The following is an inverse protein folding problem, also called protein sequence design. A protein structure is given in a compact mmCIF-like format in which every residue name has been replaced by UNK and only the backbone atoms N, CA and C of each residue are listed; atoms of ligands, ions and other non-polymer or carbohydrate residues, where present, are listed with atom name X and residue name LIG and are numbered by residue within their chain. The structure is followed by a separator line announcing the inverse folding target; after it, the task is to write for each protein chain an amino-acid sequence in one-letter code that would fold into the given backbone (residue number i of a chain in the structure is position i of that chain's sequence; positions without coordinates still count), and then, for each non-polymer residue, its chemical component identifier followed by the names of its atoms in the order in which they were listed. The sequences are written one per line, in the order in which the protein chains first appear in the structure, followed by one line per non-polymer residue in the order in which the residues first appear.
data_IF_278130076356
#
_entry.id   IF_278130076356
#
_cell.length_a   1.000
_cell.length_b   1.000
_cell.length_c   1.000
_cell.angle_alpha   90.00
_cell.angle_beta   90.00
_cell.angle_gamma   90.00
#
_symmetry.space_group_name_H-M   'P 1'
#
loop_
_entity.id
_entity.type
_entity.pdbx_description
1 polymer ?
#
# COMPACT_ATOMS: atom_id res chain seq x y z
N UNK A 1 -0.52 24.76 20.47
CA UNK A 1 -1.48 25.23 19.67
C UNK A 1 -1.10 24.94 17.91
N UNK A 2 -2.18 24.35 17.11
CA UNK A 2 -1.80 23.78 16.31
C UNK A 2 -2.68 24.64 15.29
N UNK A 3 -2.55 24.71 14.06
CA UNK A 3 -2.64 25.50 12.77
C UNK A 3 -2.76 24.42 11.35
N UNK A 4 -3.70 24.87 11.21
CA UNK A 4 -4.35 23.70 9.28
C UNK A 4 -4.08 24.84 8.20
N UNK A 5 -3.93 24.18 7.09
CA UNK A 5 -3.38 25.15 5.81
C UNK A 5 -3.73 23.83 4.65
N UNK A 6 -4.57 24.15 3.58
CA UNK A 6 -4.43 23.37 2.22
C UNK A 6 -3.05 23.05 1.62
N UNK A 7 -2.80 22.40 1.16
CA UNK A 7 -1.60 21.59 0.22
C UNK A 7 -1.35 23.16 -0.90
N UNK A 8 -0.05 23.73 -0.72
CA UNK A 8 0.08 24.60 -2.06
C UNK A 8 1.00 24.20 -2.83
N UNK A 9 1.40 24.36 -3.53
CA UNK A 9 2.73 24.25 -4.34
C UNK A 9 3.64 24.17 -3.76
N UNK A 10 3.60 25.38 -3.29
CA UNK A 10 4.80 26.38 -2.51
C UNK A 10 5.39 25.76 -1.38
N UNK A 11 4.32 24.63 -0.70
CA UNK A 11 4.94 23.33 0.30
C UNK A 11 4.95 22.25 -0.10
N UNK A 12 5.33 21.95 -1.39
CA UNK A 12 5.56 20.80 -1.79
C UNK A 12 7.02 20.17 -1.20
N UNK A 13 8.20 20.98 -0.78
CA UNK A 13 9.01 20.66 -0.10
C UNK A 13 8.68 20.08 1.33
N UNK A 14 8.17 21.07 1.89
CA UNK A 14 8.18 20.70 3.28
C UNK A 14 7.04 19.58 4.06
N UNK A 15 5.81 19.52 2.77
CA UNK A 15 5.45 18.19 2.53
C UNK A 15 6.26 16.91 2.73
N UNK A 16 7.04 16.73 1.91
CA UNK A 16 7.92 15.54 1.33
C UNK A 16 8.89 15.51 2.61
N UNK A 17 9.45 16.60 3.05
CA UNK A 17 10.27 16.49 4.67
C UNK A 17 9.67 15.43 5.70
N UNK A 18 8.41 16.06 5.46
CA UNK A 18 7.32 15.89 6.84
C UNK A 18 7.28 14.14 6.72
N UNK A 19 6.74 13.59 5.10
CA UNK A 19 6.80 12.54 4.77
C UNK A 19 8.07 11.51 4.95
N UNK A 20 9.46 11.63 4.90
CA UNK A 20 10.34 11.25 5.06
C UNK A 20 10.77 11.02 6.48
N UNK A 21 9.99 11.58 7.56
CA UNK A 21 10.72 11.99 8.87
C UNK A 21 9.55 11.29 9.54
N UNK A 22 8.44 11.17 9.10
CA UNK A 22 7.05 10.61 9.94
C UNK A 22 6.96 9.10 9.80
N UNK A 23 6.46 8.68 11.39
CA UNK A 23 6.82 7.03 11.87
C UNK A 23 5.70 6.43 10.90
N UNK A 24 5.12 6.91 10.21
CA UNK A 24 4.27 6.25 9.24
C UNK A 24 4.07 7.16 7.51
N UNK A 25 5.59 7.15 7.32
CA UNK A 25 5.51 7.96 6.14
C UNK A 25 5.91 6.95 5.24
N UNK A 26 5.70 7.14 4.18
CA UNK A 26 5.88 6.06 2.95
C UNK A 26 6.13 6.77 1.83
N UNK A 27 6.55 6.52 0.68
CA UNK A 27 7.13 7.03 -0.20
C UNK A 27 5.62 7.20 -1.54
N UNK A 28 4.48 6.78 -1.18
CA UNK A 28 3.24 6.84 -1.70
C UNK A 28 2.58 7.90 -0.98
N UNK A 29 3.00 8.44 -0.23
CA UNK A 29 2.42 10.01 0.46
C UNK A 29 3.30 11.08 -0.20
N UNK A 30 4.36 11.11 -0.66
CA UNK A 30 5.08 12.01 -1.96
C UNK A 30 4.41 12.47 -2.56
N UNK A 31 4.60 13.81 -3.00
CA UNK A 31 4.07 14.60 -4.26
C UNK A 31 4.22 13.83 -5.37
N UNK A 32 5.49 13.87 -6.03
CA UNK A 32 5.42 12.46 -7.19
C UNK A 32 5.16 11.56 -7.28
N UNK A 33 4.13 10.94 -6.04
CA UNK A 33 3.18 9.66 -6.38
C UNK A 33 2.05 9.91 -6.61
N UNK A 34 1.81 11.64 -6.09
CA UNK A 34 0.13 11.50 -6.51
C UNK A 34 -0.18 12.56 -8.18
N UNK A 35 0.95 12.50 -8.82
CA UNK A 35 1.51 13.18 -10.20
C UNK A 35 0.49 12.39 -11.19
N UNK A 36 0.51 11.23 -11.57
CA UNK A 36 0.43 10.50 -12.33
C UNK A 36 -1.09 10.06 -12.51
N UNK A 37 -2.03 10.29 -11.19
CA UNK A 37 -3.51 10.08 -11.21
C UNK A 37 -4.36 11.68 -10.83
N UNK A 38 -3.41 12.49 -10.43
CA UNK A 38 -3.83 14.13 -9.85
C UNK A 38 -4.94 14.84 -10.53
N UNK A 39 -4.98 14.37 -12.06
CA UNK A 39 -6.12 14.74 -12.64
C UNK A 39 -7.36 13.88 -12.06
N UNK A 40 -7.42 12.91 -11.81
CA UNK A 40 -8.80 12.14 -11.62
C UNK A 40 -9.64 12.51 -10.28
N UNK A 41 -8.87 13.61 -8.95
CA UNK A 41 -9.10 14.02 -7.57
C UNK A 41 -9.24 15.09 -8.04
N UNK A 42 -10.23 15.78 -6.84
CA UNK A 42 -10.33 16.78 -6.46
C UNK A 42 -9.20 17.04 -4.79
N UNK A 43 -7.87 17.90 -5.27
CA UNK A 43 -7.16 17.65 -3.67
C UNK A 43 -8.21 18.66 -2.97
N UNK A 44 -7.65 17.80 -1.67
CA UNK A 44 -8.58 18.26 -0.14
C UNK A 44 -7.57 18.23 0.98
N UNK A 45 -6.17 18.05 0.56
CA UNK A 45 -5.18 17.61 1.55
C UNK A 45 -4.67 18.90 2.06
N UNK A 46 -4.58 18.28 3.66
CA UNK A 46 -4.25 19.60 4.66
C UNK A 46 -2.95 19.52 5.33
N UNK A 47 -2.28 20.35 6.01
CA UNK A 47 -0.90 20.27 6.38
C UNK A 47 -0.99 20.94 7.85
N UNK A 48 -0.85 20.20 8.81
CA UNK A 48 -1.23 20.70 10.25
C UNK A 48 0.33 21.09 10.54
N UNK A 49 0.19 22.29 11.12
CA UNK A 49 1.59 23.05 12.20
C UNK A 49 1.57 23.15 13.77
N UNK A 50 2.82 22.81 13.74
CA UNK A 50 2.58 23.38 15.29
C UNK A 50 3.72 24.63 15.28
N UNK A 51 3.46 25.97 15.92
CA UNK A 51 3.96 27.07 15.44
C UNK A 51 4.41 27.33 14.11
N UNK A 52 5.42 27.12 13.39
CA UNK A 52 5.70 26.95 12.55
C UNK A 52 6.08 25.98 11.48
N UNK A 53 6.41 24.61 12.51
CA UNK A 53 6.89 23.55 11.80
C UNK A 53 5.40 22.80 11.40
N UNK A 54 6.04 22.34 10.16
CA UNK A 54 5.29 21.39 9.43
C UNK A 54 5.13 19.82 10.47
N UNK A 55 4.48 19.52 11.28
CA UNK A 55 4.30 18.17 11.90
C UNK A 55 3.41 16.91 12.03
N UNK A 56 2.41 17.28 10.74
CA UNK A 56 1.36 16.18 10.22
C UNK A 56 0.59 16.92 9.03
N UNK A 57 0.44 15.65 8.10
CA UNK A 57 -0.36 15.77 6.97
C UNK A 57 -1.43 14.79 6.68
N UNK A 58 -2.63 14.81 5.99
CA UNK A 58 -3.73 14.76 6.13
C UNK A 58 -3.68 14.61 4.38
N UNK A 59 -3.14 13.49 3.76
CA UNK A 59 -3.71 13.38 1.88
C UNK A 59 -5.16 13.67 2.19
N UNK A 60 -5.77 13.84 1.04
CA UNK A 60 -6.97 13.95 1.24
C UNK A 60 -7.98 13.89 -0.50
N UNK A 61 -8.85 13.41 -0.97
CA UNK A 61 -8.99 14.28 -1.98
C UNK A 61 -11.13 14.66 -2.05
N UNK A 62 -11.75 15.05 -2.26
CA UNK A 62 -13.24 15.78 -2.09
C UNK A 62 -14.38 14.99 -3.29
N UNK A 63 -14.85 14.42 -2.88
CA UNK A 63 -16.26 13.89 -3.92
C UNK A 63 -17.17 14.91 -3.12
N UNK A 64 -18.22 15.18 -3.88
CA UNK A 64 -19.47 16.10 -3.48
C UNK A 64 -19.35 16.81 -1.70
N UNK A 65 -19.68 16.27 -1.25
CA UNK A 65 -19.98 16.07 0.20
C UNK A 65 -19.16 15.57 0.95
N UNK A 66 -18.19 14.80 0.93
CA UNK A 66 -17.57 13.66 1.44
C UNK A 66 -15.71 14.05 1.20
N UNK A 67 -14.76 13.48 2.27
CA UNK A 67 -13.56 13.91 2.17
C UNK A 67 -13.32 12.20 2.02
N UNK A 68 -12.50 11.93 1.50
CA UNK A 68 -11.70 10.79 1.49
C UNK A 68 -10.28 10.62 1.65
N UNK A 69 -10.02 9.89 2.59
CA UNK A 69 -8.10 10.29 3.15
C UNK A 69 -7.18 9.61 2.19
N UNK A 70 -7.81 9.79 0.35
CA UNK A 70 -7.47 9.34 -0.49
C UNK A 70 -7.32 8.81 -1.47
N UNK A 71 -8.62 8.29 -2.47
CA UNK A 71 -9.33 7.28 -3.40
C UNK A 71 -7.96 6.73 -3.86
N UNK A 72 -6.87 7.90 -4.44
CA UNK A 72 -5.97 6.77 -5.17
C UNK A 72 -5.15 5.67 -4.40
N UNK A 73 -4.92 5.96 -3.05
CA UNK A 73 -3.92 5.43 -2.16
C UNK A 73 -4.44 4.00 -1.78
N UNK A 74 -3.74 2.61 -1.91
CA UNK A 74 -4.19 1.72 -0.70
C UNK A 74 -4.72 2.31 0.26
N UNK A 75 -3.90 2.97 1.38
CA UNK A 75 -4.36 3.56 2.50
C UNK A 75 -3.74 4.94 2.62
N UNK A 76 -4.59 5.81 3.67
CA UNK A 76 -3.96 6.80 4.02
C UNK A 76 -4.09 7.18 5.52
N UNK A 77 -4.81 8.41 5.75
CA UNK A 77 -5.06 8.97 7.15
C UNK A 77 -4.10 9.87 7.63
N UNK A 78 -3.80 10.25 9.08
CA UNK A 78 -3.01 11.38 8.87
C UNK A 78 -1.44 10.72 9.06
N UNK A 79 -0.91 11.18 8.69
CA UNK A 79 0.94 11.15 8.58
C UNK A 79 1.87 12.34 9.29
N UNK A 80 2.10 11.38 10.68
CA UNK A 80 2.71 12.07 11.95
C UNK A 80 4.21 12.27 11.87
N UNK A 81 4.87 13.12 12.54
CA UNK A 81 5.91 12.92 12.72
C UNK A 81 5.73 12.67 14.28
N UNK A 82 7.26 12.06 14.34
CA UNK A 82 7.41 11.29 15.87
C UNK A 82 6.67 11.94 16.77
N UNK A 83 6.66 13.32 17.15
CA UNK A 83 6.64 14.20 18.24
C UNK A 83 5.43 14.40 18.82
N UNK A 84 4.31 13.60 17.62
CA UNK A 84 3.08 13.76 17.90
C UNK A 84 2.89 12.80 19.24
N UNK A 85 2.34 13.13 19.86
CA UNK A 85 1.48 11.57 20.87
C UNK A 85 -0.49 12.26 20.71
N UNK A 86 -0.26 11.10 21.44
CA UNK A 86 -2.16 10.55 21.52
C UNK A 86 -2.99 12.19 21.41
N UNK A 87 -2.81 12.67 22.32
CA UNK A 87 -3.26 14.00 23.25
C UNK A 87 -3.24 15.03 21.69
N UNK A 88 -2.36 15.30 21.53
CA UNK A 88 -2.16 16.39 19.94
C UNK A 88 -2.60 15.76 19.10
N UNK A 89 -3.11 14.56 18.99
CA UNK A 89 -3.58 13.52 17.41
C UNK A 89 -5.23 14.17 17.67
N UNK A 90 -5.54 14.61 19.10
CA UNK A 90 -6.77 14.12 18.97
C UNK A 90 -7.32 15.81 18.85
N UNK A 91 -6.52 17.01 19.37
CA UNK A 91 -6.35 18.39 18.83
C UNK A 91 -6.57 18.47 17.89
N UNK A 92 -5.51 17.50 16.71
CA UNK A 92 -4.95 18.08 15.22
C UNK A 92 -6.99 17.33 14.27
N UNK A 93 -7.68 16.17 15.23
CA UNK A 93 -8.51 15.65 14.43
C UNK A 93 -9.81 16.97 14.91
N UNK A 94 -9.94 17.37 15.62
CA UNK A 94 -10.59 18.73 16.44
C UNK A 94 -10.70 19.82 14.70
N UNK A 95 -9.56 19.97 15.07
CA UNK A 95 -9.06 21.07 13.94
C UNK A 95 -9.50 20.58 12.62
N UNK A 96 -8.97 19.12 12.13
CA UNK A 96 -9.35 18.77 10.69
C UNK A 96 -11.10 18.88 10.20
N UNK A 97 -11.70 18.27 11.15
CA UNK A 97 -13.42 18.24 11.26
C UNK A 97 -13.73 19.70 11.40
N UNK A 98 -13.14 20.55 12.16
CA UNK A 98 -13.82 21.93 11.82
C UNK A 98 -13.35 22.83 10.92
N UNK A 99 -12.11 22.18 10.20
CA UNK A 99 -12.09 22.84 8.78
C UNK A 99 -12.98 22.17 7.65
N UNK A 100 -12.87 21.27 7.64
CA UNK A 100 -14.01 20.70 6.65
C UNK A 100 -15.26 21.05 6.93
N UNK A 101 -15.86 20.94 8.07
CA UNK A 101 -17.03 20.95 8.59
C UNK A 101 -17.74 22.65 7.66
N UNK A 102 -17.10 23.79 8.00
CA UNK A 102 -16.61 25.18 7.83
C UNK A 102 -17.17 25.32 6.30
N UNK A 103 -16.26 24.27 5.57
CA UNK A 103 -16.38 23.75 3.78
C UNK A 103 -17.13 23.20 3.76
N UNK A 104 -18.68 22.75 4.20
CA UNK A 104 -19.55 22.27 4.24
C UNK A 104 -19.41 21.03 3.77
N UNK A 105 -18.47 20.07 4.46
CA UNK A 105 -18.32 18.74 4.44
C UNK A 105 -19.38 17.88 5.43
N UNK A 106 -19.86 16.87 5.13
CA UNK A 106 -20.84 15.97 6.25
C UNK A 106 -19.50 14.83 5.82
N UNK A 107 -19.46 14.51 5.51
CA UNK A 107 -18.42 13.22 5.89
C UNK A 107 -17.18 13.14 5.45
N UNK A 108 -16.21 12.57 6.57
CA UNK A 108 -15.26 11.92 6.15
C UNK A 108 -14.68 10.50 6.29
N UNK A 109 -14.18 9.50 4.67
CA UNK A 109 -14.10 8.63 4.87
C UNK A 109 -12.41 8.13 5.58
N UNK A 110 -12.08 7.60 5.93
CA UNK A 110 -10.56 6.97 6.72
C UNK A 110 -10.49 5.89 6.40
N UNK A 111 -9.28 5.75 5.52
CA UNK A 111 -8.64 4.56 5.36
C UNK A 111 -7.14 4.54 6.21
N UNK A 112 -7.06 3.77 6.74
CA UNK A 112 -6.21 3.44 8.38
C UNK A 112 -4.97 3.18 7.80
N UNK A 113 -3.66 3.58 8.65
CA UNK A 113 -2.63 2.59 7.60
C UNK A 113 -2.56 1.59 8.64
N UNK A 114 -2.48 0.12 8.15
CA UNK A 114 -2.05 -0.60 8.78
C UNK A 114 -0.79 -0.60 9.84
N UNK A 115 -0.85 -1.17 10.64
CA UNK A 115 0.61 -1.20 11.40
C UNK A 115 1.51 -1.99 11.03
N UNK A 116 2.19 -3.13 10.07
CA UNK A 116 2.91 -3.53 9.22
C UNK A 116 3.73 -2.56 8.55
N UNK A 117 2.70 -1.38 8.43
CA UNK A 117 3.61 -0.27 7.11
C UNK A 117 3.94 1.08 7.80
N UNK A 118 4.03 0.92 9.16
CA UNK A 118 4.33 2.25 10.32
C UNK A 118 5.77 1.53 10.68
N UNK A 119 6.59 2.83 10.64
CA UNK A 119 8.25 2.00 11.29
C UNK A 119 8.21 1.74 12.64
N UNK A 120 7.65 2.16 13.31
CA UNK A 120 6.95 2.02 14.68
C UNK A 120 5.41 2.00 15.21
N UNK A 121 5.25 1.96 16.62
CA UNK A 121 3.44 2.18 16.83
C UNK A 121 3.27 3.42 16.33
N UNK A 122 1.91 3.49 15.69
CA UNK A 122 1.54 4.95 15.31
C UNK A 122 -0.22 4.54 14.77
N UNK A 123 -0.99 4.33 15.80
CA UNK A 123 -2.48 4.14 16.11
C UNK A 123 -3.42 5.48 16.69
N UNK A 124 -2.55 6.24 17.18
CA UNK A 124 -3.15 7.79 17.67
C UNK A 124 -4.34 7.64 17.08
N UNK A 125 -4.27 7.76 15.78
CA UNK A 125 -5.55 8.24 14.42
C UNK A 125 -7.01 7.05 14.93
N UNK A 126 -6.38 5.67 15.37
CA UNK A 126 -7.83 4.66 15.61
C UNK A 126 -8.47 4.94 16.72
N UNK A 127 -7.47 5.47 17.58
CA UNK A 127 -8.13 6.16 19.55
C UNK A 127 -9.05 7.42 19.11
N UNK A 128 -8.74 8.31 18.17
CA UNK A 128 -8.91 9.82 17.88
C UNK A 128 -10.46 9.46 16.94
N UNK A 129 -10.50 8.27 16.03
CA UNK A 129 -11.60 8.12 15.16
C UNK A 129 -12.27 7.39 16.08
N UNK A 130 -12.18 6.67 17.27
CA UNK A 130 -13.07 5.96 17.95
C UNK A 130 -13.73 7.24 19.40
N UNK A 131 -12.62 8.19 19.45
CA UNK A 131 -13.31 9.24 19.78
C UNK A 131 -14.37 10.23 19.03
N UNK A 132 -14.68 10.78 18.15
CA UNK A 132 -15.05 11.26 17.32
C UNK A 132 -16.16 10.10 16.47
N UNK A 133 -16.86 9.28 17.57
CA UNK A 133 -17.78 7.94 16.95
C UNK A 133 -17.70 7.58 15.62
N UNK A 134 -16.33 7.43 14.97
CA UNK A 134 -16.71 6.99 13.78
C UNK A 134 -16.79 5.76 13.59
N UNK A 135 -17.54 4.99 12.37
CA UNK A 135 -18.11 3.48 12.31
C UNK A 135 -16.63 3.35 11.32
N UNK A 136 -16.51 1.78 11.89
CA UNK A 136 -15.97 0.60 11.08
C UNK A 136 -16.69 0.43 9.82
N UNK A 137 -16.55 0.86 8.43
CA UNK A 137 -17.49 0.84 7.33
C UNK A 137 -17.09 -0.39 6.10
N UNK A 138 -15.74 -0.84 6.31
CA UNK A 138 -15.45 -1.94 5.70
C UNK A 138 -13.91 -2.69 6.35
N UNK A 139 -13.94 -3.37 6.00
CA UNK A 139 -12.48 -4.04 6.79
C UNK A 139 -12.19 -5.33 5.92
N UNK A 140 -11.01 -5.27 4.99
CA UNK A 140 -10.28 -5.84 4.01
C UNK A 140 -9.46 -6.94 4.79
N UNK A 141 -9.09 -8.22 4.44
CA UNK A 141 -7.83 -8.96 5.06
C UNK A 141 -6.59 -8.69 4.32
N UNK A 142 -5.81 -8.87 4.64
CA UNK A 142 -4.61 -8.44 3.99
C UNK A 142 -3.53 -9.60 4.18
N UNK A 143 -2.56 -10.03 3.88
CA UNK A 143 -1.56 -11.36 4.35
C UNK A 143 0.21 -10.76 4.57
N UNK A 144 0.57 -10.83 5.72
CA UNK A 144 1.73 -10.15 5.64
C UNK A 144 2.62 -11.04 6.85
N UNK A 145 3.80 -11.27 6.30
CA UNK A 145 4.96 -12.11 6.59
C UNK A 145 5.99 -11.42 7.55
N UNK A 146 6.16 -11.54 8.94
CA UNK A 146 7.24 -11.35 9.81
C UNK A 146 8.38 -11.64 9.23
N UNK A 147 9.54 -11.28 8.37
CA UNK A 147 10.16 -12.21 7.61
C UNK A 147 11.45 -12.74 8.79
N UNK A 148 11.58 -12.30 10.30
CA UNK A 148 11.99 -12.78 11.14
C UNK A 148 11.32 -13.56 12.37
N UNK A 149 10.19 -13.53 12.51
CA UNK A 149 9.59 -14.98 12.89
C UNK A 149 8.58 -14.99 12.28
N UNK A 150 8.77 -16.04 11.39
CA UNK A 150 7.19 -16.32 9.93
C UNK A 150 7.25 -18.14 10.61
N UNK A 151 6.20 -18.31 10.48
CA UNK A 151 5.89 -20.01 10.26
C UNK A 151 6.53 -20.68 9.11
N UNK A 152 6.59 -21.78 9.16
CA UNK A 152 7.39 -22.51 8.30
C UNK A 152 6.98 -22.65 6.66
N UNK A 153 6.97 -22.42 6.29
CA UNK A 153 6.59 -22.97 4.14
C UNK A 153 6.01 -24.02 4.58
N UNK A 154 4.25 -24.31 3.82
CA UNK A 154 4.13 -25.23 3.71
C UNK A 154 4.56 -26.48 2.74
N UNK A 155 4.07 -27.76 2.83
CA UNK A 155 5.19 -28.41 2.09
C UNK A 155 4.55 -28.53 0.53
N UNK A 156 3.10 -28.01 0.38
CA UNK A 156 2.96 -27.78 -0.99
C UNK A 156 4.01 -26.64 -1.62
N UNK A 157 3.65 -25.82 -1.21
CA UNK A 157 4.91 -24.69 -1.52
C UNK A 157 5.91 -25.46 -1.59
N UNK A 158 6.56 -25.77 -0.87
CA UNK A 158 8.20 -26.06 -1.07
C UNK A 158 8.39 -27.14 -2.30
N UNK A 159 7.28 -28.32 -2.48
CA UNK A 159 7.64 -28.68 -3.43
C UNK A 159 7.07 -28.02 -5.06
N UNK A 160 6.41 -27.10 -5.34
CA UNK A 160 6.46 -25.97 -6.04
C UNK A 160 7.48 -25.01 -6.48
N UNK A 161 8.32 -24.79 -5.35
CA UNK A 161 9.60 -24.35 -5.38
C UNK A 161 10.66 -25.13 -6.16
N UNK A 162 10.51 -26.43 -5.09
CA UNK A 162 11.47 -27.79 -6.02
C UNK A 162 11.29 -27.91 -7.13
N UNK A 163 9.82 -27.94 -7.80
CA UNK A 163 9.24 -28.16 -9.30
C UNK A 163 10.00 -26.93 -9.80
N UNK A 164 9.92 -26.02 -9.71
CA UNK A 164 10.81 -24.69 -10.30
C UNK A 164 12.43 -24.71 -10.63
N UNK A 165 12.60 -25.04 -9.50
CA UNK A 165 14.26 -25.25 -9.42
C UNK A 165 14.71 -26.40 -10.73
N UNK A 166 14.13 -27.45 -10.40
CA UNK A 166 13.98 -28.49 -10.91
C UNK A 166 14.04 -28.13 -12.76
N UNK A 167 13.16 -27.23 -13.17
CA UNK A 167 13.18 -26.93 -15.07
C UNK A 167 13.61 -25.53 -15.14
N UNK A 168 15.26 -25.52 -14.45
CA UNK A 168 15.63 -24.01 -14.38
C UNK A 168 15.14 -22.84 -14.68
N UNK A 169 14.49 -22.38 -13.75
CA UNK A 169 13.70 -21.30 -13.75
C UNK A 169 14.43 -20.56 -13.13
N UNK A 170 14.98 -19.10 -13.68
CA UNK A 170 15.86 -18.10 -13.24
C UNK A 170 15.28 -17.06 -12.45
N UNK A 171 15.53 -16.58 -11.47
CA UNK A 171 14.87 -15.16 -11.01
C UNK A 171 15.75 -14.18 -11.16
N UNK A 172 15.03 -13.03 -11.85
CA UNK A 172 16.49 -11.32 -12.34
C UNK A 172 15.45 -10.17 -11.64
N UNK A 173 16.64 -9.43 -11.50
CA UNK A 173 15.50 -8.05 -11.59
C UNK A 173 15.22 -7.64 -12.94
N UNK A 174 14.28 -7.06 -13.90
CA UNK A 174 13.84 -6.68 -14.33
C UNK A 174 13.79 -5.38 -14.74
N UNK A 175 13.65 -4.44 -16.33
CA UNK A 175 13.19 -3.07 -16.21
C UNK A 175 11.95 -3.39 -16.91
N UNK A 176 11.87 -4.50 -17.69
CA UNK A 176 10.66 -4.35 -18.89
C UNK A 176 9.58 -4.53 -18.40
N UNK A 177 9.09 -3.47 -17.97
CA UNK A 177 7.72 -3.26 -17.51
C UNK A 177 6.53 -3.40 -18.59
N UNK A 178 6.98 -3.40 -19.62
CA UNK A 178 5.75 -3.71 -20.69
C UNK A 178 5.15 -5.03 -20.96
N UNK A 179 6.43 -6.47 -21.15
CA UNK A 179 6.42 -7.27 -21.18
C UNK A 179 5.57 -8.21 -19.79
N UNK A 180 5.89 -7.23 -18.32
CA UNK A 180 4.46 -7.80 -17.04
C UNK A 180 3.75 -7.46 -17.57
N UNK A 181 3.13 -5.91 -17.81
CA UNK A 181 2.05 -5.48 -18.38
C UNK A 181 1.14 -6.28 -18.28
N UNK A 182 1.60 -6.56 -19.82
CA UNK A 182 0.98 -7.25 -21.22
C UNK A 182 0.61 -9.07 -20.22
N UNK A 183 1.39 -9.49 -19.78
CA UNK A 183 0.94 -10.70 -18.89
C UNK A 183 -0.54 -10.69 -17.67
N UNK A 184 0.37 -9.29 -16.97
CA UNK A 184 -0.98 -8.93 -15.97
C UNK A 184 -2.13 -8.91 -16.52
N UNK A 185 -2.21 -8.19 -17.27
CA UNK A 185 -3.49 -7.85 -18.27
C UNK A 185 -4.34 -9.03 -18.72
N UNK A 186 -3.49 -10.19 -19.79
CA UNK A 186 -4.07 -11.59 -20.06
C UNK A 186 -4.93 -12.33 -18.64
N UNK A 187 -3.84 -11.83 -17.26
CA UNK A 187 -4.21 -12.67 -16.13
C UNK A 187 -5.21 -11.75 -15.79
N UNK A 188 -5.42 -10.63 -15.46
CA UNK A 188 -6.41 -10.24 -15.03
C UNK A 188 -8.07 -10.35 -16.20
N UNK A 189 -7.87 -10.44 -17.57
CA UNK A 189 -8.90 -10.42 -18.00
C UNK A 189 -9.80 -12.07 -17.82
N UNK A 190 -9.04 -12.75 -17.26
CA UNK A 190 -9.57 -14.17 -17.64
C UNK A 190 -10.71 -14.28 -16.19
N UNK A 191 -10.52 -12.71 -15.49
CA UNK A 191 -11.45 -12.32 -14.41
C UNK A 191 -12.57 -11.57 -14.51
N UNK A 192 -12.69 -10.52 -15.89
CA UNK A 192 -13.05 -9.88 -16.11
C UNK A 192 -12.56 -8.44 -15.28
N UNK A 193 -11.40 -8.50 -15.26
CA UNK A 193 -10.82 -7.31 -14.78
C UNK A 193 -9.43 -6.62 -15.55
N UNK A 194 -8.88 -5.56 -15.10
CA UNK A 194 -7.40 -4.58 -15.79
C UNK A 194 -6.81 -4.25 -14.71
N UNK A 195 -5.36 -4.07 -14.58
CA UNK A 195 -4.68 -3.63 -14.08
C UNK A 195 -5.42 -2.48 -13.73
N UNK A 196 -5.05 -1.67 -12.43
CA UNK A 196 -5.62 -0.58 -12.11
C UNK A 196 -4.68 0.60 -12.59
N UNK A 197 -3.22 0.92 -12.85
CA UNK A 197 -2.64 1.32 -13.57
C UNK A 197 -1.89 1.29 -14.71
N UNK A 198 -2.28 1.97 -15.90
CA UNK A 198 -1.74 1.99 -17.34
C UNK A 198 -0.33 1.74 -17.21
N UNK A 199 0.12 0.83 -18.62
CA UNK A 199 1.82 1.37 -18.81
C UNK A 199 2.31 2.42 -18.31
N UNK A 200 1.83 2.99 -19.01
CA UNK A 200 2.71 4.80 -18.80
C UNK A 200 2.47 5.04 -17.15
N UNK A 201 1.41 4.75 -16.63
CA UNK A 201 1.43 5.53 -15.27
C UNK A 201 2.66 3.94 -14.41
N UNK A 202 2.49 2.96 -14.72
CA UNK A 202 3.46 2.19 -13.83
C UNK A 202 5.27 3.30 -14.73
N UNK A 203 5.27 3.46 -15.83
CA UNK A 203 6.66 3.87 -16.13
C UNK A 203 7.10 5.19 -15.92
N UNK A 204 6.33 6.07 -15.43
CA UNK A 204 6.06 7.11 -14.95
C UNK A 204 5.99 6.94 -13.42
N UNK A 205 5.88 6.11 -12.41
CA UNK A 205 5.97 5.70 -11.05
C UNK A 205 7.14 5.22 -10.81
N UNK A 206 7.81 4.57 -11.88
CA UNK A 206 9.33 3.62 -11.44
C UNK A 206 10.56 4.67 -11.88
N UNK A 207 9.50 5.47 -13.25
CA UNK A 207 10.95 6.45 -13.15
C UNK A 207 10.72 7.82 -11.65
N UNK A 208 9.82 8.02 -11.02
CA UNK A 208 10.18 8.43 -10.22
C UNK A 208 10.35 7.90 -8.91
N UNK A 209 10.20 7.11 -8.83
CA UNK A 209 10.66 5.77 -7.35
C UNK A 209 11.67 5.06 -8.16
N UNK A 210 12.97 5.11 -8.41
CA UNK A 210 13.63 3.70 -9.02
C UNK A 210 14.48 2.92 -8.27
N UNK A 211 14.11 3.24 -6.68
CA UNK A 211 14.80 2.72 -5.89
C UNK A 211 13.67 2.31 -4.86
N UNK A 212 12.34 2.54 -5.06
CA UNK A 212 11.29 2.00 -4.29
C UNK A 212 10.97 1.16 -5.10
N UNK A 213 10.24 1.43 -6.45
CA UNK A 213 9.64 0.17 -6.94
C UNK A 213 10.45 -0.99 -7.99
N UNK A 214 10.47 -1.92 -7.90
CA UNK A 214 11.40 -3.11 -8.44
C UNK A 214 10.25 -4.12 -8.80
N UNK A 215 10.46 -4.71 -10.23
CA UNK A 215 10.14 -5.78 -11.11
C UNK A 215 11.01 -6.88 -10.97
N UNK A 216 10.83 -7.69 -10.66
CA UNK A 216 11.40 -9.67 -10.59
C UNK A 216 10.88 -10.03 -11.58
N UNK A 217 11.36 -10.68 -12.51
CA UNK A 217 11.08 -11.72 -13.32
C UNK A 217 11.24 -13.20 -12.94
N UNK A 218 10.83 -14.15 -13.30
CA UNK A 218 10.81 -16.01 -13.46
C UNK A 218 11.18 -16.09 -14.98
N UNK A 219 12.46 -16.38 -15.17
CA UNK A 219 12.37 -16.31 -16.44
C UNK A 219 13.10 -18.20 -16.91
N UNK A 220 12.79 -18.70 -18.32
CA UNK A 220 13.16 -20.31 -18.38
C UNK A 220 13.39 -19.96 -20.09
N UNK A 221 14.66 -20.52 -20.66
CA UNK A 221 15.45 -20.15 -22.23
C UNK A 221 14.78 -18.96 -22.46
N UNK A 222 14.71 -17.80 -21.86
CA UNK A 222 14.78 -16.13 -22.31
C UNK A 222 13.19 -15.67 -22.06
N UNK A 223 12.14 -17.33 -21.80
CA UNK A 223 10.61 -16.80 -22.00
C UNK A 223 10.70 -16.22 -20.44
N UNK A 224 9.37 -15.50 -20.51
CA UNK A 224 9.03 -15.34 -19.42
C UNK A 224 8.09 -15.92 -18.63
N UNK A 225 7.97 -16.32 -17.27
CA UNK A 225 7.26 -17.12 -17.00
C UNK A 225 6.07 -17.02 -15.81
N UNK A 226 6.82 -15.69 -14.89
CA UNK A 226 6.49 -14.61 -14.48
C UNK A 226 6.76 -13.62 -13.71
N UNK A 227 5.67 -12.53 -13.18
CA UNK A 227 6.89 -11.56 -12.49
C UNK A 227 5.99 -10.91 -11.35
N UNK A 228 6.82 -10.27 -10.42
CA UNK A 228 6.68 -9.49 -9.64
C UNK A 228 6.49 -8.14 -8.71
N UNK A 229 5.38 -7.30 -9.12
CA UNK A 229 5.85 -5.92 -9.18
C UNK A 229 6.03 -5.45 -7.87
N UNK A 230 7.11 -5.18 -7.12
CA UNK A 230 7.68 -4.54 -5.53
C UNK A 230 7.45 -3.44 -5.19
N UNK A 231 6.78 -3.06 -4.36
CA UNK A 231 7.15 -1.54 -3.67
C UNK A 231 7.56 -1.74 -2.51
N UNK A 232 8.94 -1.13 -1.83
CA UNK A 232 9.86 -1.07 -1.00
C UNK A 232 9.36 0.01 -0.38
N UNK A 233 8.85 0.20 0.75
CA UNK A 233 8.60 1.17 1.71
C UNK A 233 10.01 1.46 2.74
N UNK A 234 10.92 0.46 2.73
CA UNK A 234 12.05 0.34 4.00
C UNK A 234 12.17 -0.67 4.50
N UNK A 235 11.47 -0.87 5.56
CA UNK A 235 11.08 -1.91 6.23
C UNK A 235 10.16 -3.01 6.03
N UNK A 236 9.32 -2.80 4.92
CA UNK A 236 8.52 -3.38 4.56
C UNK A 236 8.24 -3.76 2.97
N UNK A 237 8.11 -4.95 2.68
CA UNK A 237 7.98 -5.22 0.83
C UNK A 237 6.82 -5.51 0.66
N UNK A 238 5.92 -4.33 -0.06
CA UNK A 238 4.83 -4.63 -0.98
C UNK A 238 4.50 -5.50 -2.46
N UNK A 239 3.72 -6.47 -2.49
CA UNK A 239 3.71 -6.66 -3.66
C UNK A 239 2.58 -6.82 -4.75
N UNK A 240 3.33 -5.73 -5.01
CA UNK A 240 2.37 -4.38 -5.81
C UNK A 240 1.35 -5.44 -6.40
N UNK A 241 2.00 -5.79 -7.97
CA UNK A 241 1.26 -6.74 -8.62
C UNK A 241 2.21 -8.03 -8.74
N UNK A 242 1.70 -9.42 -9.13
CA UNK A 242 2.00 -10.70 -9.33
C UNK A 242 1.03 -11.25 -10.43
N UNK A 243 1.40 -11.76 -11.69
CA UNK A 243 1.50 -12.16 -12.67
C UNK A 243 2.07 -13.32 -13.07
N UNK A 244 1.64 -14.39 -13.55
CA UNK A 244 1.82 -15.56 -13.67
C UNK A 244 1.26 -15.90 -14.80
N UNK A 245 2.22 -16.92 -16.09
CA UNK A 245 1.96 -17.30 -17.06
C UNK A 245 1.05 -18.85 -17.19
N UNK A 246 0.84 -19.12 -17.94
CA UNK A 246 -0.16 -20.52 -17.93
C UNK A 246 1.22 -21.83 -17.51
N UNK A 247 1.70 -21.77 -18.39
CA UNK A 247 3.45 -22.47 -18.65
C UNK A 247 4.23 -22.10 -16.78
N UNK A 248 4.04 -20.39 -16.48
CA UNK A 248 4.54 -20.71 -14.99
C UNK A 248 4.07 -21.11 -14.10
N UNK A 249 2.79 -21.26 -14.09
CA UNK A 249 1.53 -21.72 -12.87
C UNK A 249 2.20 -23.42 -12.72
N UNK A 250 2.14 -24.03 -14.09
CA UNK A 250 2.45 -25.33 -13.94
C UNK A 250 3.77 -26.20 -13.95
N UNK A 251 5.05 -25.37 -13.79
CA UNK A 251 6.25 -25.30 -13.07
C UNK A 251 6.46 -24.34 -11.81
N UNK A 252 5.64 -23.79 -11.32
CA UNK A 252 5.47 -23.07 -9.85
C UNK A 252 6.46 -21.79 -9.87
N UNK A 253 6.87 -21.15 -11.08
CA UNK A 253 7.63 -20.26 -11.52
C UNK A 253 7.31 -18.78 -10.35
N UNK A 254 6.00 -18.18 -10.27
CA UNK A 254 5.94 -16.94 -9.61
C UNK A 254 5.94 -17.68 -7.74
N UNK A 255 5.99 -18.95 -7.52
CA UNK A 255 6.22 -19.09 -6.11
C UNK A 255 8.02 -19.34 -5.88
N UNK A 256 8.31 -19.90 -6.81
CA UNK A 256 10.21 -19.68 -7.01
C UNK A 256 10.17 -17.99 -7.05
N UNK A 257 10.03 -17.31 -7.85
CA UNK A 257 9.88 -15.92 -7.39
C UNK A 257 9.95 -15.08 -5.82
N UNK A 258 8.88 -15.42 -5.48
CA UNK A 258 8.58 -14.90 -3.89
C UNK A 258 9.21 -15.75 -2.78
N UNK A 259 9.41 -17.06 -3.41
CA UNK A 259 10.69 -18.12 -1.82
C UNK A 259 12.04 -16.54 -2.43
N UNK A 260 12.50 -16.38 -3.48
CA UNK A 260 13.93 -16.06 -3.61
C UNK A 260 13.70 -14.26 -2.95
N UNK A 261 12.44 -13.80 -3.15
CA UNK A 261 12.18 -12.32 -2.67
C UNK A 261 12.52 -12.46 -1.06
N UNK A 262 11.89 -13.55 -0.50
CA UNK A 262 11.75 -13.34 0.71
C UNK A 262 13.18 -14.45 1.39
N UNK A 263 13.77 -15.27 0.71
CA UNK A 263 15.17 -15.80 1.44
C UNK A 263 16.20 -15.24 0.74
N UNK A 264 16.25 -14.57 -0.41
CA UNK A 264 17.55 -14.17 -1.06
C UNK A 264 17.85 -12.75 -0.67
N UNK A 265 16.57 -11.96 -0.99
CA UNK A 265 16.69 -10.42 -1.42
C UNK A 265 16.41 -9.61 -0.31
N UNK A 266 15.21 -9.66 0.19
CA UNK A 266 14.89 -8.84 1.05
C UNK A 266 14.91 -9.62 2.83
N UNK A 267 15.89 -10.04 3.21
CA UNK A 267 16.25 -10.71 4.34
C UNK A 267 16.53 -10.07 5.44
N UNK A 268 17.10 -8.53 5.27
CA UNK A 268 16.82 -7.38 5.85
C UNK A 268 15.64 -6.74 5.79
N UNK A 269 14.84 -7.20 5.68
CA UNK A 269 13.33 -6.39 6.16
C UNK A 269 12.56 -7.30 7.08
N UNK A 270 12.07 -6.14 8.02
CA UNK A 270 11.02 -6.89 8.94
C UNK A 270 9.65 -7.70 8.32
N UNK A 271 8.81 -7.06 7.35
CA UNK A 271 7.96 -7.75 6.49
C UNK A 271 7.81 -7.51 5.26
N UNK A 272 6.87 -8.59 5.18
CA UNK A 272 6.85 -8.79 3.47
C UNK A 272 4.94 -8.90 3.46
N UNK A 273 4.05 -7.91 2.78
CA UNK A 273 2.75 -8.11 2.63
C UNK A 273 2.47 -8.36 0.88
N UNK A 274 1.69 -9.52 1.24
CA UNK A 274 1.20 -9.93 -0.16
C UNK A 274 -0.39 -9.10 -0.75
N UNK A 275 -0.56 -8.14 0.06
CA UNK A 275 -2.03 -7.56 -0.37
C UNK A 275 -3.29 -8.24 0.26
N UNK A 276 -4.33 -7.74 -0.20
CA UNK A 276 -5.78 -8.12 0.62
C UNK A 276 -6.22 -9.38 -0.65
N UNK A 277 -7.10 -10.19 0.35
CA UNK A 277 -7.23 -11.53 -0.34
C UNK A 277 -9.11 -11.26 -0.24
N UNK A 278 -9.78 -10.28 0.33
CA UNK A 278 -11.19 -10.13 0.07
C UNK A 278 -11.39 -9.32 -1.05
N UNK A 279 -12.99 -10.00 -1.51
CA UNK A 279 -13.68 -9.20 -2.62
C UNK A 279 -14.70 -8.31 -1.88
N UNK A 280 -15.76 -7.28 -2.76
CA UNK A 280 -16.96 -7.35 -2.24
C UNK A 280 -16.91 -6.42 -1.17
N UNK A 281 -15.94 -5.48 -0.83
CA UNK A 281 -15.81 -3.96 0.21
C UNK A 281 -15.91 -5.17 1.25
N UNK A 282 -14.61 -6.42 1.09
CA UNK A 282 -14.46 -6.62 2.32
C UNK A 282 -15.10 -8.24 3.08
N UNK A 283 -16.54 -7.83 2.06
CA UNK A 283 -17.89 -9.09 2.62
C UNK A 283 -17.35 -10.65 2.31
N UNK A 284 -16.42 -10.57 0.89
CA UNK A 284 -15.89 -11.72 0.25
C UNK A 284 -14.88 -12.57 0.46
N UNK A 285 -14.39 -13.33 1.97
CA UNK A 285 -13.06 -13.83 1.48
C UNK A 285 -12.77 -14.66 0.77
N UNK A 286 -11.76 -14.50 -0.32
CA UNK A 286 -11.22 -15.65 -1.52
C UNK A 286 -10.26 -16.89 -0.82
N UNK A 287 -10.79 -17.65 -0.33
CA UNK A 287 -10.59 -18.78 0.24
C UNK A 287 -9.21 -19.21 0.17
N UNK A 288 -9.05 -19.54 -1.55
CA UNK A 288 -7.75 -19.50 -2.37
C UNK A 288 -6.77 -18.84 -2.25
N UNK A 289 -6.99 -17.92 -2.41
CA UNK A 289 -5.60 -16.51 -2.55
C UNK A 289 -5.42 -16.36 -1.22
N UNK A 290 -6.14 -16.46 -0.68
CA UNK A 290 -5.31 -16.32 0.92
C UNK A 290 -4.52 -17.59 1.18
N UNK A 291 -4.90 -18.56 1.22
CA UNK A 291 -4.48 -20.06 1.84
C UNK A 291 -3.09 -20.31 0.62
N UNK A 292 -2.84 -19.70 -0.38
CA UNK A 292 -1.69 -19.64 -1.13
C UNK A 292 -0.39 -18.47 -0.31
N UNK A 293 -1.03 -17.38 0.15
CA UNK A 293 -0.27 -16.02 1.17
C UNK A 293 0.09 -16.97 2.24
N UNK A 294 -0.97 -17.82 2.68
CA UNK A 294 -0.43 -18.21 4.18
C UNK A 294 0.37 -19.68 4.34
N UNK A 295 0.53 -19.91 2.87
CA UNK A 295 1.27 -21.15 3.00
C UNK A 295 3.22 -20.68 2.75
N UNK A 296 3.10 -19.31 2.20
CA UNK A 296 4.25 -18.69 2.56
C UNK A 296 5.13 -18.29 3.86
N UNK A 297 3.98 -18.92 5.11
CA UNK A 297 3.93 -18.30 6.18
C UNK A 297 3.17 -16.88 6.59
N UNK A 298 2.98 -16.47 5.74
CA UNK A 298 1.63 -14.74 5.69
C UNK A 298 0.71 -15.22 6.96
N UNK A 299 0.47 -13.96 7.57
CA UNK A 299 -0.59 -14.08 8.46
C UNK A 299 -1.41 -12.83 8.72
N UNK A 300 -2.87 -12.92 8.77
CA UNK A 300 -3.96 -11.54 8.47
C UNK A 300 -3.39 -10.89 9.17
N UNK A 301 -3.57 -9.30 8.42
CA UNK A 301 -3.65 -8.18 8.79
C UNK A 301 -4.44 -7.05 8.10
N UNK A 302 -5.51 -6.63 8.96
CA UNK A 302 -6.78 -5.77 8.46
C UNK A 302 -5.95 -4.22 8.21
N UNK A 303 -7.21 -4.26 6.87
CA UNK A 303 -7.09 -2.91 6.10
C UNK A 303 -8.63 -2.24 6.67
N UNK A 304 -8.68 -1.31 7.52
CA UNK A 304 -9.80 -0.96 7.70
C UNK A 304 -10.14 0.65 7.45
N UNK A 305 -11.46 0.76 6.94
CA UNK A 305 -12.02 1.89 6.42
C UNK A 305 -13.35 2.95 7.35
N UNK A 306 -12.89 3.87 7.99
CA UNK A 306 -14.05 4.29 9.21
C UNK A 306 -14.24 5.64 8.31
N UNK A 307 -15.92 5.96 8.53
CA UNK A 307 -16.93 6.76 8.06
C UNK A 307 -17.33 7.52 9.59
N UNK A 308 -16.64 9.04 9.21
CA UNK A 308 -16.81 9.93 10.36
C UNK A 308 -18.09 10.80 9.92
N UNK A 309 -18.88 11.47 10.87
CA UNK A 309 -19.90 12.32 10.16
C UNK A 309 -19.69 13.40 10.92
N UNK A 310 -19.48 14.73 9.73
CA UNK A 310 -19.16 15.87 10.93
C UNK A 310 -20.16 16.59 10.90
N UNK A 311 -21.40 17.11 12.43
CA UNK A 311 -22.26 16.73 12.81
C UNK A 311 -21.95 18.20 13.14
#
# INVERSE_FOLDING_TARGET
MFSICELEKSKYNDWNQVVENAKNGLFLFEIDYFKYHEARFEDSSLMIYKKSKAVALFPANRVNDTIYSHQGLTFGGLIMLPELHAADVLEIFELINKHYKNKGIKKVVYKAIPHPFTKYPAQEDLYALFRNSAKLIRRDVSSVIDLFNRPKLSDSRKNTIVKAQKNNVEICESSDLKKFHQILSEVLAKFGACPVHSITELEQLKNSFPHNIKLYAAMQDEQWLAGVLVYDYGHIIHTQYMANTQQGRQIGALDYILFTLINDIYTEKKYLSFGISTENAGQYLNTGLIAQKEGFGARAVVHDFYEMELL
#
